data_IF_924529932091
#
_entry.id   IF_924529932091
#
_cell.length_a   1.000
_cell.length_b   1.000
_cell.length_c   1.000
_cell.angle_alpha   90.00
_cell.angle_beta   90.00
_cell.angle_gamma   90.00
#
_symmetry.space_group_name_H-M   'P 1'
#
loop_
_entity.id
_entity.type
_entity.pdbx_description
1 polymer ?
#
# COMPACT_ATOMS: atom_id res chain seq x y z
N UNK A 1 11.20 5.03 21.29
CA UNK A 1 12.20 4.92 19.61
C UNK A 1 10.94 5.52 19.00
N UNK A 2 12.72 6.68 18.06
CA UNK A 2 11.82 7.74 17.07
C UNK A 2 10.71 7.51 16.00
N UNK A 3 9.43 8.35 16.24
CA UNK A 3 8.77 8.51 15.29
C UNK A 3 9.57 9.51 14.42
N UNK A 4 10.50 9.63 13.81
CA UNK A 4 10.56 11.13 12.32
C UNK A 4 9.98 10.82 11.59
N UNK A 5 9.25 11.22 11.35
CA UNK A 5 8.11 12.26 10.67
C UNK A 5 8.28 11.72 9.04
N UNK A 6 7.42 10.97 9.06
CA UNK A 6 6.81 10.28 7.07
C UNK A 6 6.69 11.84 6.75
N UNK A 7 7.56 12.67 6.54
CA UNK A 7 7.82 13.75 5.46
C UNK A 7 7.85 12.16 4.15
N UNK A 8 6.91 12.52 3.27
CA UNK A 8 7.04 12.25 1.57
C UNK A 8 8.55 12.05 1.32
N UNK A 9 9.64 11.24 1.29
CA UNK A 9 10.90 11.14 1.16
C UNK A 9 11.42 12.53 0.26
N UNK A 10 11.15 13.51 0.84
CA UNK A 10 12.39 14.73 0.14
C UNK A 10 13.84 14.57 -0.14
N UNK A 11 14.20 13.32 0.56
CA UNK A 11 15.52 12.43 0.83
C UNK A 11 15.79 11.99 -0.48
N UNK A 12 15.04 11.91 -1.90
CA UNK A 12 15.37 10.37 -2.77
C UNK A 12 15.56 11.42 -4.38
N UNK A 13 15.44 12.92 -4.23
CA UNK A 13 15.77 13.64 -5.10
C UNK A 13 17.01 14.36 -5.73
N UNK A 14 18.84 13.54 -4.94
CA UNK A 14 19.75 14.03 -5.37
C UNK A 14 20.92 13.03 -5.79
N UNK A 15 20.30 11.47 -6.33
CA UNK A 15 20.84 10.90 -6.27
C UNK A 15 20.31 9.84 -7.33
N UNK A 16 19.70 10.60 -8.66
CA UNK A 16 19.09 9.70 -9.73
C UNK A 16 17.91 8.67 -9.89
N UNK A 17 17.35 8.44 -8.57
CA UNK A 17 16.76 7.44 -8.23
C UNK A 17 15.24 7.29 -8.37
N UNK A 18 14.71 6.30 -8.60
CA UNK A 18 13.05 6.32 -9.01
C UNK A 18 12.41 6.23 -7.67
N UNK A 19 11.48 7.36 -7.24
CA UNK A 19 11.02 7.60 -6.30
C UNK A 19 9.88 6.17 -5.83
N UNK A 20 10.02 5.24 -4.34
CA UNK A 20 9.02 4.60 -4.53
C UNK A 20 7.88 4.68 -4.04
N UNK A 21 7.03 3.42 -4.87
CA UNK A 21 5.57 3.70 -4.75
C UNK A 21 4.99 3.14 -3.14
N UNK A 22 3.89 4.10 -3.03
CA UNK A 22 3.58 3.82 -1.06
C UNK A 22 2.70 2.90 -1.68
N UNK A 23 3.13 1.19 -0.59
CA UNK A 23 1.79 0.72 -0.87
C UNK A 23 1.52 0.82 0.88
N UNK A 24 -0.27 1.09 1.11
CA UNK A 24 -0.67 1.51 1.93
C UNK A 24 -2.12 0.35 2.66
N UNK A 25 -1.76 0.01 3.86
CA UNK A 25 -2.74 -0.80 4.35
C UNK A 25 -3.82 0.01 4.81
N UNK A 26 -5.24 -0.22 4.59
CA UNK A 26 -6.45 0.10 4.32
C UNK A 26 -7.13 -0.63 5.10
N UNK A 27 -8.51 0.11 6.13
CA UNK A 27 -9.86 -0.94 6.53
C UNK A 27 -10.74 0.24 6.42
N UNK A 28 -12.06 -0.64 6.41
CA UNK A 28 -13.23 -0.19 5.92
C UNK A 28 -13.42 1.39 6.64
N UNK A 29 -12.91 1.64 7.57
CA UNK A 29 -13.15 3.25 7.97
C UNK A 29 -12.32 4.10 6.80
N UNK A 30 -11.89 3.75 5.95
CA UNK A 30 -11.18 4.39 4.61
C UNK A 30 -10.39 5.83 5.27
N UNK A 31 -10.21 7.20 4.79
CA UNK A 31 -9.71 7.99 4.84
C UNK A 31 -9.80 8.04 6.72
N UNK A 32 -10.38 8.09 7.39
CA UNK A 32 -10.48 7.92 8.59
C UNK A 32 -9.22 7.30 9.55
N UNK A 33 -9.51 5.83 8.97
CA UNK A 33 -8.47 5.09 9.21
C UNK A 33 -6.46 5.56 8.85
N UNK A 34 -6.34 6.92 8.04
CA UNK A 34 -5.27 7.15 8.12
C UNK A 34 -4.67 8.36 8.86
N UNK A 35 -3.20 7.77 9.39
CA UNK A 35 -2.82 9.14 10.03
C UNK A 35 -2.36 10.38 9.17
N UNK A 36 -2.45 11.42 8.76
CA UNK A 36 -2.56 12.62 8.14
C UNK A 36 -1.16 12.64 7.12
N UNK A 37 -0.03 12.02 7.49
CA UNK A 37 1.03 11.61 7.20
C UNK A 37 0.87 10.76 5.58
N UNK A 38 0.47 10.18 5.88
CA UNK A 38 0.32 8.75 5.25
C UNK A 38 -1.26 9.12 4.20
N UNK A 39 -2.19 10.14 4.81
CA UNK A 39 -3.08 10.27 3.77
C UNK A 39 -2.64 11.56 2.69
N UNK A 40 -1.89 12.08 3.28
CA UNK A 40 -0.95 13.03 2.11
C UNK A 40 -0.42 12.42 0.94
N UNK A 41 0.25 11.30 1.49
CA UNK A 41 0.64 10.49 0.18
C UNK A 41 -0.43 9.90 -0.83
N UNK A 42 -1.45 9.64 -0.40
CA UNK A 42 -2.72 9.01 -1.49
C UNK A 42 -3.02 10.71 -2.05
N UNK A 43 -3.03 11.80 -1.19
CA UNK A 43 -3.49 12.89 -1.87
C UNK A 43 -2.76 13.70 -2.80
N UNK A 44 -1.15 12.96 -2.53
CA UNK A 44 -0.06 13.77 -3.47
C UNK A 44 0.23 12.83 -4.57
N UNK A 45 -0.46 11.34 -4.85
CA UNK A 45 -0.30 10.39 -6.11
C UNK A 45 -0.94 10.84 -7.36
N UNK A 46 0.12 10.63 -8.21
CA UNK A 46 -0.57 10.81 -9.42
C UNK A 46 -0.95 9.74 -10.13
N UNK A 47 -0.92 8.70 -9.95
CA UNK A 47 -1.36 7.32 -10.05
C UNK A 47 -2.06 6.67 -8.76
N UNK A 48 -3.16 6.28 -8.35
CA UNK A 48 -3.71 5.44 -7.14
C UNK A 48 -3.85 4.13 -7.71
N UNK A 49 -3.36 3.17 -7.25
CA UNK A 49 -3.95 1.95 -7.12
C UNK A 49 -4.68 1.10 -6.40
N UNK A 50 -5.86 0.48 -6.42
CA UNK A 50 -6.64 -0.26 -5.51
C UNK A 50 -7.68 -1.33 -5.82
N UNK A 51 -8.67 -2.14 -5.05
CA UNK A 51 -9.84 -2.38 -5.54
C UNK A 51 -10.56 -1.78 -5.27
N UNK A 52 -11.72 -1.74 -6.45
CA UNK A 52 -12.82 -0.82 -6.78
C UNK A 52 -13.28 -0.46 -5.21
N UNK A 53 -14.19 -1.35 -4.11
CA UNK A 53 -14.56 -1.22 -3.00
C UNK A 53 -13.09 0.44 -2.42
N UNK A 54 -12.15 -0.10 -2.06
CA UNK A 54 -11.04 0.95 -1.89
C UNK A 54 -10.82 1.54 -2.38
N UNK A 55 -10.70 1.46 -3.85
CA UNK A 55 -10.86 3.23 -4.23
C UNK A 55 -11.77 3.95 -4.13
N UNK A 56 -13.38 3.84 -3.36
CA UNK A 56 -14.34 4.60 -3.48
C UNK A 56 -14.18 4.93 -2.32
N UNK A 57 -13.87 4.40 -1.32
CA UNK A 57 -13.34 4.89 0.09
C UNK A 57 -12.27 6.14 -0.04
N UNK A 58 -11.55 6.29 -0.44
CA UNK A 58 -10.51 7.37 -0.92
C UNK A 58 -11.01 8.30 -1.80
N UNK A 59 -12.46 8.02 -2.60
CA UNK A 59 -12.68 9.48 -4.11
C UNK A 59 -12.68 10.39 -3.29
N UNK A 60 -12.93 11.22 -2.39
CA UNK A 60 -13.08 12.44 -1.71
C UNK A 60 -11.25 12.87 -1.42
N UNK A 61 -10.58 12.36 -1.26
CA UNK A 61 -8.91 12.77 -1.14
C UNK A 61 -7.79 12.32 -2.11
N UNK A 62 -8.54 11.76 -3.18
CA UNK A 62 -7.68 11.51 -4.42
C UNK A 62 -7.90 12.99 -5.17
N UNK A 63 -6.88 13.21 -5.65
CA UNK A 63 -7.02 14.75 -6.56
C UNK A 63 -8.07 14.35 -8.14
N UNK A 64 -8.57 15.17 -8.57
CA UNK A 64 -9.08 14.83 -9.57
C UNK A 64 -8.52 14.98 -11.10
N UNK A 65 -7.25 15.38 -11.29
CA UNK A 65 -5.86 14.83 -12.07
C UNK A 65 -5.48 13.38 -12.15
N UNK A 66 -5.41 12.79 -10.60
CA UNK A 66 -4.82 11.62 -10.76
C UNK A 66 -5.62 10.21 -10.83
N UNK A 67 -4.50 9.84 -12.15
CA UNK A 67 -5.29 8.28 -12.79
C UNK A 67 -5.26 7.18 -11.07
N UNK A 68 -6.59 6.51 -11.66
CA UNK A 68 -6.91 5.25 -10.73
C UNK A 68 -7.19 4.31 -11.52
N UNK A 69 -6.34 3.14 -10.75
CA UNK A 69 -6.73 1.90 -11.30
C UNK A 69 -7.13 0.71 -10.68
N UNK A 70 -8.23 -0.24 -10.96
CA UNK A 70 -8.70 -1.19 -10.43
C UNK A 70 -8.07 -2.45 -10.55
N UNK A 71 -7.47 -2.73 -9.39
CA UNK A 71 -6.56 -3.35 -9.26
C UNK A 71 -7.43 -5.12 -9.04
N UNK A 72 -8.41 -5.13 -8.85
CA UNK A 72 -9.63 -6.52 -8.90
C UNK A 72 -9.23 -7.21 -10.02
N UNK A 73 -8.61 -8.73 -10.39
CA UNK A 73 -8.71 -9.16 -11.16
C UNK A 73 -7.40 -8.82 -12.10
N UNK A 74 -6.71 -7.94 -11.62
CA UNK A 74 -5.68 -7.20 -12.44
C UNK A 74 -4.39 -7.11 -12.41
N UNK A 75 -3.88 -7.59 -10.69
CA UNK A 75 -2.74 -8.33 -10.47
C UNK A 75 -1.80 -7.95 -10.71
N UNK A 76 -1.54 -9.22 -12.35
CA UNK A 76 -0.36 -9.27 -12.92
C UNK A 76 0.10 -8.00 -13.02
N UNK A 77 -1.17 -7.17 -13.50
CA UNK A 77 -0.19 -6.11 -14.51
C UNK A 77 0.06 -4.94 -13.18
N UNK A 78 -0.36 -4.96 -12.21
CA UNK A 78 0.11 -3.78 -11.17
C UNK A 78 1.46 -3.44 -11.26
N UNK A 79 2.27 -4.32 -11.43
CA UNK A 79 3.87 -4.15 -11.26
C UNK A 79 4.44 -3.35 -13.17
N UNK A 80 3.56 -3.19 -13.80
CA UNK A 80 3.87 -3.05 -15.17
C UNK A 80 3.20 -1.39 -14.89
N UNK A 81 2.12 -0.85 -14.48
CA UNK A 81 1.44 0.22 -13.99
C UNK A 81 2.69 1.16 -13.27
N UNK A 82 3.35 0.40 -12.53
CA UNK A 82 4.08 0.75 -11.11
C UNK A 82 5.40 1.52 -11.59
N UNK A 83 5.70 0.43 -12.80
CA UNK A 83 7.02 0.81 -13.58
C UNK A 83 6.67 2.34 -14.58
N UNK A 84 5.91 2.13 -15.21
CA UNK A 84 5.83 2.89 -16.23
C UNK A 84 5.50 4.27 -15.89
N UNK A 85 4.58 4.57 -14.57
CA UNK A 85 4.58 5.49 -13.53
C UNK A 85 5.67 6.84 -13.00
N UNK A 86 6.51 5.57 -12.34
CA UNK A 86 7.75 5.98 -11.64
C UNK A 86 8.91 5.99 -12.92
N UNK A 87 8.86 5.70 -14.21
CA UNK A 87 9.32 6.18 -15.66
C UNK A 87 8.84 7.50 -15.97
N UNK A 88 8.08 7.72 -15.54
CA UNK A 88 7.50 9.00 -16.20
C UNK A 88 7.43 10.15 -14.79
N UNK A 89 8.04 9.80 -13.47
CA UNK A 89 8.39 10.53 -12.66
C UNK A 89 7.04 10.91 -11.68
N UNK A 90 6.15 10.01 -11.94
CA UNK A 90 4.81 9.53 -11.60
C UNK A 90 4.66 9.10 -10.08
N UNK A 91 4.00 10.05 -8.80
CA UNK A 91 3.69 9.29 -7.60
C UNK A 91 2.72 8.33 -8.00
N UNK A 92 3.18 7.20 -6.87
CA UNK A 92 2.12 5.95 -6.83
C UNK A 92 1.89 5.42 -5.56
N UNK A 93 0.47 5.77 -5.14
CA UNK A 93 -0.17 5.06 -3.95
C UNK A 93 -1.04 4.01 -4.54
N UNK A 94 -0.71 2.91 -3.85
CA UNK A 94 -1.04 1.63 -3.53
C UNK A 94 -2.66 0.78 -2.76
N UNK A 95 -3.34 1.26 -2.73
CA UNK A 95 -3.92 0.86 -1.24
C UNK A 95 -4.82 -0.34 -1.45
N UNK A 96 -4.12 -0.66 -0.57
CA UNK A 96 -4.00 -2.57 -0.15
C UNK A 96 -5.26 -3.08 1.27
N UNK A 97 -5.67 -3.90 0.80
CA UNK A 97 -7.10 -4.00 2.01
C UNK A 97 -6.60 -4.47 3.06
N UNK A 98 -6.43 -4.08 4.78
CA UNK A 98 -5.53 -5.28 5.87
C UNK A 98 -4.32 -4.66 5.55
N UNK A 99 -3.20 -5.53 6.15
CA UNK A 99 -1.87 -5.08 6.25
C UNK A 99 -1.11 -5.85 5.15
N UNK A 100 -0.60 -5.22 3.99
CA UNK A 100 0.12 -5.71 2.55
C UNK A 100 0.94 -6.64 2.98
N UNK A 101 1.74 -6.90 4.13
CA UNK A 101 2.52 -7.89 3.99
C UNK A 101 1.63 -9.50 4.99
N UNK A 102 0.63 -9.68 5.30
CA UNK A 102 0.11 -10.50 6.23
C UNK A 102 -1.32 -10.88 4.86
N UNK A 103 -1.06 -11.84 3.89
CA UNK A 103 -1.15 -12.54 2.53
C UNK A 103 -2.28 -11.25 1.84
N UNK A 104 -1.13 -9.98 2.17
CA UNK A 104 -1.97 -8.90 1.18
C UNK A 104 -0.61 -9.06 -0.09
N UNK A 105 -0.92 -7.49 -0.99
CA UNK A 105 -0.05 -7.33 -2.54
C UNK A 105 1.36 -7.10 -2.02
N UNK A 106 1.57 -6.67 -1.53
CA UNK A 106 3.16 -6.11 -0.53
C UNK A 106 4.18 -7.03 -0.91
N UNK A 107 4.12 -8.70 -0.31
CA UNK A 107 5.12 -9.44 -1.06
C UNK A 107 5.24 -9.74 -2.62
N UNK A 108 4.46 -9.51 -3.01
CA UNK A 108 4.17 -9.77 -4.77
C UNK A 108 5.08 -8.72 -5.32
N UNK A 109 4.74 -7.09 -4.65
CA UNK A 109 5.25 -6.41 -5.31
C UNK A 109 6.90 -6.14 -4.72
N UNK A 110 7.17 -6.92 -3.70
CA UNK A 110 8.37 -6.53 -3.26
C UNK A 110 9.01 -7.28 -4.07
N UNK A 111 8.84 -8.62 -4.22
CA UNK A 111 9.20 -9.41 -5.49
C UNK A 111 9.38 -9.08 -7.26
N UNK A 112 8.53 -8.21 -7.32
CA UNK A 112 8.55 -7.47 -9.09
C UNK A 112 9.20 -6.65 -9.12
N UNK A 113 9.04 -5.40 -8.39
CA UNK A 113 9.97 -4.22 -8.22
C UNK A 113 10.68 -4.22 -7.74
N UNK A 114 11.55 -5.08 -6.84
CA UNK A 114 12.59 -4.97 -5.56
C UNK A 114 12.06 -4.11 -4.50
N UNK A 115 13.11 -4.17 -3.53
CA UNK A 115 13.31 -3.56 -2.10
C UNK A 115 12.90 -2.26 -1.85
N UNK A 116 13.75 -1.56 -2.91
CA UNK A 116 14.26 -0.27 -2.69
C UNK A 116 13.08 0.61 -3.65
N UNK A 117 12.05 -0.03 -4.49
CA UNK A 117 11.35 0.64 -5.15
C UNK A 117 9.79 0.45 -5.00
N UNK A 118 9.90 0.04 -3.44
CA UNK A 118 8.19 -0.34 -2.58
C UNK A 118 8.48 0.02 -1.26
N UNK A 119 7.88 1.59 -0.88
CA UNK A 119 7.73 1.79 0.69
C UNK A 119 6.36 1.07 1.25
N UNK A 120 6.34 0.50 2.36
CA UNK A 120 5.20 -0.61 2.82
C UNK A 120 5.04 0.28 4.00
N UNK A 121 3.61 0.65 4.28
CA UNK A 121 3.12 1.26 5.23
C UNK A 121 2.01 0.48 5.92
N UNK A 122 2.15 -0.30 6.93
CA UNK A 122 0.69 -1.31 7.10
C UNK A 122 -0.22 -0.72 8.13
N UNK A 123 -0.98 -1.73 7.56
CA UNK A 123 -1.74 -1.42 9.21
C UNK A 123 -2.16 -2.50 9.90
N UNK A 124 -3.36 -2.85 10.70
CA UNK A 124 -3.67 -3.59 11.81
C UNK A 124 -4.11 -4.86 11.04
N UNK A 125 -3.08 -6.32 11.08
CA UNK A 125 -3.85 -7.60 10.87
C UNK A 125 -5.01 -8.30 11.21
N UNK A 126 -5.89 -8.65 10.66
CA UNK A 126 -7.04 -9.31 11.51
C UNK A 126 -6.66 -10.51 11.86
N UNK A 127 -5.16 -10.81 11.57
CA UNK A 127 -4.54 -11.90 12.96
C UNK A 127 -4.47 -11.79 14.28
N UNK A 128 -3.53 -10.37 14.34
CA UNK A 128 -3.09 -9.28 15.19
C UNK A 128 -4.23 -8.85 15.92
N UNK A 129 -5.56 -8.65 15.59
CA UNK A 129 -6.69 -8.60 16.07
C UNK A 129 -7.64 -9.42 16.52
N UNK A 130 -7.53 -10.89 16.15
CA UNK A 130 -7.85 -12.05 16.59
C UNK A 130 -6.94 -12.86 17.52
N UNK A 131 -5.81 -12.65 17.61
CA UNK A 131 -4.85 -12.59 18.77
C UNK A 131 -4.94 -11.85 20.13
N UNK A 132 -5.25 -10.37 19.94
CA UNK A 132 -5.43 -9.61 21.14
C UNK A 132 -6.66 -10.19 21.65
N UNK A 133 -7.79 -10.39 20.93
CA UNK A 133 -9.47 -10.55 21.42
C UNK A 133 -9.27 -12.12 22.07
N UNK A 134 -8.60 -13.00 21.75
CA UNK A 134 -8.12 -14.29 22.60
C UNK A 134 -7.29 -14.40 23.56
N UNK A 135 -6.96 -13.24 23.45
CA UNK A 135 -5.40 -13.16 24.40
C UNK A 135 -4.42 -13.80 24.03
N UNK A 136 -4.49 -14.68 22.83
CA UNK A 136 -2.86 -15.17 22.53
C UNK A 136 -1.86 -14.02 22.12
N UNK A 137 -0.38 -14.80 22.56
CA UNK A 137 0.68 -14.84 22.13
C UNK A 137 0.76 -14.87 20.27
N UNK A 138 0.94 -14.49 19.54
CA UNK A 138 0.87 -14.73 17.98
C UNK A 138 2.31 -15.34 17.65
N UNK A 139 3.44 -15.44 18.36
CA UNK A 139 4.61 -16.09 18.13
C UNK A 139 4.63 -17.42 18.17
N UNK A 140 5.51 -17.66 16.82
CA UNK A 140 4.73 -19.38 16.65
C UNK A 140 3.80 -19.58 15.80
N UNK A 141 2.38 -18.44 15.13
CA UNK A 141 1.43 -18.82 14.37
C UNK A 141 1.97 -19.45 13.72
N UNK A 142 1.13 -20.36 12.43
CA UNK A 142 1.32 -20.63 10.80
C UNK A 142 0.44 -20.07 10.42
N UNK A 143 0.73 -19.39 9.38
CA UNK A 143 -0.20 -18.53 8.57
C UNK A 143 -0.35 -18.82 7.46
N UNK A 144 -1.29 -19.23 6.80
CA UNK A 144 -1.55 -20.15 5.57
C UNK A 144 -2.85 -19.61 4.51
N UNK A 145 -2.90 -19.29 3.17
CA UNK A 145 -3.75 -18.67 2.44
C UNK A 145 -4.31 -20.22 2.16
N UNK A 146 -5.98 -19.84 2.40
CA UNK A 146 -6.90 -21.08 1.66
C UNK A 146 -7.08 -20.97 0.04
N UNK A 147 -6.80 -19.78 -0.19
CA UNK A 147 -6.77 -19.36 -1.90
C UNK A 147 -5.66 -19.41 -2.11
N UNK A 148 -5.30 -21.05 -3.15
CA UNK A 148 -4.73 -21.49 -3.99
C UNK A 148 -5.09 -20.70 -5.40
N UNK A 149 -3.89 -20.64 -6.33
CA UNK A 149 -3.66 -20.25 -7.99
C UNK A 149 -4.32 -21.28 -8.03
N UNK A 150 -5.81 -21.27 -8.78
CA UNK A 150 -5.93 -22.11 -10.05
C UNK A 150 -5.01 -22.03 -10.96
#
# INVERSE_FOLDING_TARGET
MILTVINWPRFLGEIGMVEPCLVIGVLDNGVEGLPPAVLKGVQEADLVIGGRRTLELFRTVIRDDAECRDLTGCLPHVPQWVVEAQQGHRRVAILASGDPLCHGVGGYLVEKLGRSSVLILPNLSLIQVACARLKQPWQGLRIASVHNRD
#
